data_IF_803800080107
#
_entry.id   IF_803800080107
#
_cell.length_a   1.000
_cell.length_b   1.000
_cell.length_c   1.000
_cell.angle_alpha   90.00
_cell.angle_beta   90.00
_cell.angle_gamma   90.00
#
_symmetry.space_group_name_H-M   'P 1'
#
loop_
_entity.id
_entity.type
_entity.pdbx_description
1 polymer ?
#
# COMPACT_ATOMS: atom_id res chain seq x y z
N UNK A 1 -13.43 -9.27 -2.67
CA UNK A 1 -13.63 -8.45 -1.22
C UNK A 1 -12.19 -8.69 0.01
N UNK A 2 -12.26 -9.85 0.58
CA UNK A 2 -11.32 -9.65 1.14
C UNK A 2 -9.76 -8.93 0.84
N UNK A 3 -9.28 -9.34 -0.86
CA UNK A 3 -7.84 -8.50 -1.51
C UNK A 3 -7.97 -7.00 -1.68
N UNK A 4 -9.48 -6.41 -1.87
CA UNK A 4 -9.95 -5.53 -2.18
C UNK A 4 -10.14 -4.77 -1.24
N UNK A 5 -10.67 -5.40 -0.02
CA UNK A 5 -10.51 -3.98 1.26
C UNK A 5 -9.18 -4.37 1.74
N UNK A 6 -7.98 -5.28 1.75
CA UNK A 6 -6.73 -5.09 2.02
C UNK A 6 -5.96 -4.22 1.42
N UNK A 7 -6.19 -3.99 -0.17
CA UNK A 7 -5.80 -3.07 -0.98
C UNK A 7 -6.12 -1.33 -0.46
N UNK A 8 -7.43 -1.20 -0.29
CA UNK A 8 -7.77 -0.46 0.18
C UNK A 8 -7.36 0.12 1.84
N UNK A 9 -7.04 -0.83 2.50
CA UNK A 9 -6.38 -0.73 3.72
C UNK A 9 -4.78 -0.04 4.01
N UNK A 10 -4.18 -0.60 2.59
CA UNK A 10 -3.21 -0.35 2.39
C UNK A 10 -2.74 0.86 1.71
N UNK A 11 -3.78 1.25 0.62
CA UNK A 11 -4.21 2.37 0.44
C UNK A 11 -4.04 3.41 1.47
N UNK A 12 -5.20 3.69 2.33
CA UNK A 12 -4.97 4.64 3.10
C UNK A 12 -3.96 4.44 4.41
N UNK A 13 -2.98 3.26 4.40
CA UNK A 13 -2.09 3.41 5.39
C UNK A 13 -1.09 4.59 4.32
N UNK A 14 -0.95 4.13 3.18
CA UNK A 14 -0.05 4.74 2.16
C UNK A 14 -0.16 6.49 2.16
N UNK A 15 -2.29 7.01 2.36
CA UNK A 15 -2.16 8.18 2.03
C UNK A 15 -2.01 8.88 3.80
N UNK A 16 -1.93 7.73 4.45
CA UNK A 16 -1.72 8.33 6.10
C UNK A 16 -0.08 8.83 6.24
N UNK A 17 0.76 7.74 5.70
CA UNK A 17 2.24 8.12 5.60
C UNK A 17 2.52 9.38 4.95
N UNK A 18 1.99 9.56 4.06
CA UNK A 18 2.44 10.91 3.20
C UNK A 18 1.69 11.81 3.67
N UNK A 19 0.92 11.64 4.41
CA UNK A 19 0.14 13.11 5.15
C UNK A 19 0.94 12.84 6.53
N UNK A 20 1.24 12.58 6.90
CA UNK A 20 2.54 12.37 8.03
C UNK A 20 3.46 12.77 7.92
N UNK A 21 3.96 12.83 6.54
CA UNK A 21 5.51 13.01 6.42
C UNK A 21 5.29 14.35 5.48
N UNK A 22 4.02 15.10 4.97
CA UNK A 22 4.14 16.23 4.31
C UNK A 22 3.70 16.48 5.77
N UNK A 23 3.13 16.70 7.08
CA UNK A 23 3.08 17.45 8.17
C UNK A 23 3.81 16.91 8.90
N UNK A 24 4.68 16.26 8.87
CA UNK A 24 6.15 16.36 9.58
C UNK A 24 7.24 17.30 9.02
N UNK A 25 7.51 17.54 7.59
CA UNK A 25 7.90 18.48 6.82
C UNK A 25 7.27 19.57 7.28
N UNK A 26 6.21 19.63 7.48
CA UNK A 26 5.61 21.41 7.78
C UNK A 26 5.96 21.74 9.25
N UNK A 27 6.75 21.05 9.81
CA UNK A 27 6.37 21.78 11.38
C UNK A 27 7.30 22.79 10.87
N UNK A 28 6.87 24.32 11.44
CA UNK A 28 7.87 25.10 10.97
C UNK A 28 9.30 25.04 12.06
N UNK A 29 10.49 24.95 11.64
CA UNK A 29 12.01 25.45 12.12
C UNK A 29 11.71 26.91 12.68
N UNK A 30 10.75 26.95 13.45
CA UNK A 30 10.47 28.86 14.55
C UNK A 30 11.87 28.29 15.51
N UNK A 31 13.29 29.13 14.74
CA UNK A 31 14.27 29.81 15.75
C UNK A 31 13.07 30.73 16.84
N UNK A 32 12.09 29.91 17.54
CA UNK A 32 11.43 30.71 18.53
C UNK A 32 12.24 31.32 19.49
N UNK A 33 12.06 31.96 20.49
CA UNK A 33 12.40 32.24 21.61
C UNK A 33 11.05 32.54 22.27
N UNK A 34 10.79 31.33 22.47
CA UNK A 34 9.09 30.75 23.60
C UNK A 34 8.07 30.74 23.43
N UNK A 35 7.22 29.78 23.30
CA UNK A 35 6.75 29.63 24.78
C UNK A 35 5.96 28.08 24.38
N UNK A 36 5.96 27.56 25.90
CA UNK A 36 5.67 26.07 26.64
C UNK A 36 4.85 25.06 25.34
N UNK A 37 5.33 24.29 25.68
CA UNK A 37 4.61 22.30 26.36
C UNK A 37 3.61 21.68 25.78
N UNK A 38 3.91 20.57 25.91
CA UNK A 38 4.07 18.90 26.53
C UNK A 38 3.74 18.01 25.85
N UNK A 39 5.23 17.20 25.50
CA UNK A 39 5.10 15.35 25.69
C UNK A 39 4.06 14.65 24.68
N UNK A 40 4.49 13.49 24.74
CA UNK A 40 5.01 12.05 25.47
C UNK A 40 5.62 10.91 24.22
N UNK A 41 6.77 10.45 24.43
CA UNK A 41 7.03 9.22 24.47
C UNK A 41 6.08 7.81 23.53
N UNK A 42 6.93 6.87 22.79
CA UNK A 42 7.84 5.76 23.03
C UNK A 42 8.20 5.19 22.08
N UNK A 43 9.27 3.75 22.02
CA UNK A 43 9.87 3.09 21.71
C UNK A 43 8.97 1.57 20.94
N UNK A 44 9.76 1.86 19.67
CA UNK A 44 10.35 0.09 20.03
C UNK A 44 10.56 -0.27 18.76
N UNK A 45 11.55 -1.19 18.33
CA UNK A 45 12.62 -1.48 17.09
C UNK A 45 12.21 -2.71 16.47
N UNK A 46 12.23 -3.14 15.42
CA UNK A 46 13.32 -4.59 14.67
C UNK A 46 14.05 -4.82 13.81
N UNK A 47 14.79 -5.05 13.80
CA UNK A 47 16.05 -5.35 12.25
C UNK A 47 15.80 -6.45 11.54
N UNK A 48 15.87 -6.58 10.24
CA UNK A 48 16.17 -7.46 9.42
C UNK A 48 16.49 -7.47 8.23
N UNK A 49 17.73 -7.65 8.01
CA UNK A 49 18.70 -7.72 6.86
C UNK A 49 18.93 -9.04 5.77
N UNK A 50 19.15 -8.98 4.86
CA UNK A 50 19.30 -9.80 3.73
C UNK A 50 20.24 -9.20 2.75
N UNK A 51 21.35 -9.94 2.07
CA UNK A 51 22.16 -9.64 1.39
C UNK A 51 21.71 -10.42 -0.06
N UNK A 52 22.04 -10.05 -1.38
CA UNK A 52 22.26 -10.52 -2.39
C UNK A 52 22.90 -9.90 -3.17
N UNK A 53 23.99 -10.67 -3.92
CA UNK A 53 24.98 -9.89 -4.84
C UNK A 53 24.27 -10.03 -6.24
N UNK A 54 24.96 -8.66 -7.07
CA UNK A 54 25.29 -8.16 -8.24
C UNK A 54 25.97 -9.28 -9.02
N UNK A 55 25.25 -9.78 -10.33
CA UNK A 55 26.08 -10.12 -11.21
C UNK A 55 25.66 -9.38 -13.10
N UNK A 56 26.82 -8.68 -13.21
CA UNK A 56 27.07 -8.01 -14.59
C UNK A 56 26.53 -8.96 -15.33
N UNK A 57 26.14 -8.18 -16.82
CA UNK A 57 26.66 -8.42 -18.23
C UNK A 57 26.17 -6.93 -18.71
N UNK A 58 27.54 -6.71 -19.49
CA UNK A 58 27.45 -5.15 -20.24
C UNK A 58 28.07 -6.35 -21.38
N UNK A 59 27.03 -6.21 -22.72
CA UNK A 59 27.60 -6.26 -23.86
C UNK A 59 26.47 -6.43 -24.71
N UNK A 60 25.96 -6.17 -25.72
CA UNK A 60 26.20 -5.45 -27.30
C UNK A 60 25.10 -4.37 -27.38
N UNK A 61 25.86 -3.63 -28.34
CA UNK A 61 25.34 -2.68 -29.11
C UNK A 61 26.33 -1.52 -29.57
N UNK A 62 26.99 -2.58 -31.10
CA UNK A 62 28.48 -1.65 -31.96
C UNK A 62 28.33 -2.63 -32.96
N UNK A 63 27.39 -2.36 -33.44
CA UNK A 63 27.06 -2.79 -35.04
C UNK A 63 26.08 -2.57 -35.96
N UNK A 64 25.81 -1.56 -36.27
CA UNK A 64 25.61 -1.39 -37.31
C UNK A 64 24.65 -0.07 -38.07
N UNK A 65 26.16 0.69 -38.57
CA UNK A 65 25.69 1.65 -39.65
C UNK A 65 27.00 1.99 -40.35
N UNK A 66 27.30 1.07 -41.38
CA UNK A 66 27.92 1.76 -42.72
C UNK A 66 26.92 0.86 -43.90
N UNK A 67 26.64 1.52 -44.63
CA UNK A 67 26.27 2.02 -46.37
C UNK A 67 25.61 3.30 -46.76
N UNK A 68 26.54 3.79 -47.94
CA UNK A 68 26.30 4.55 -48.47
C UNK A 68 25.89 6.34 -48.40
N UNK A 69 26.62 7.26 -48.80
CA UNK A 69 26.59 7.92 -50.08
C UNK A 69 27.58 9.46 -49.79
N UNK A 70 28.06 9.86 -50.84
CA UNK A 70 28.37 11.21 -50.99
C UNK A 70 30.05 11.83 -50.12
N UNK A 71 31.16 11.97 -50.83
CA UNK A 71 32.28 13.01 -50.73
C UNK A 71 31.98 14.10 -50.65
N UNK A 72 32.71 15.00 -49.78
CA UNK A 72 32.73 16.59 -49.99
C UNK A 72 31.45 17.67 -49.21
N UNK A 73 30.15 17.04 -48.21
CA UNK A 73 29.55 17.11 -47.64
C UNK A 73 29.29 17.01 -46.03
N UNK A 74 30.01 15.72 -45.93
CA UNK A 74 29.84 14.96 -44.79
C UNK A 74 30.90 14.98 -43.35
N UNK A 75 31.98 15.85 -43.99
CA UNK A 75 32.96 16.84 -42.89
C UNK A 75 32.39 17.93 -42.02
N UNK A 76 32.04 18.69 -42.48
CA UNK A 76 30.82 19.87 -41.87
C UNK A 76 30.35 19.32 -40.59
N UNK A 77 29.45 18.22 -41.77
CA UNK A 77 27.50 17.68 -40.64
C UNK A 77 28.63 16.97 -39.76
N UNK A 78 29.64 15.97 -39.63
CA UNK A 78 29.92 15.04 -38.79
C UNK A 78 30.85 15.76 -37.79
N UNK A 79 31.44 16.82 -38.28
CA UNK A 79 31.82 17.87 -37.13
C UNK A 79 30.62 18.67 -36.30
N UNK A 80 30.20 19.08 -36.42
CA UNK A 80 28.96 19.62 -36.20
C UNK A 80 28.18 18.59 -35.46
N UNK A 81 27.51 17.49 -35.47
CA UNK A 81 27.01 16.40 -35.27
C UNK A 81 27.73 16.14 -33.98
N UNK A 82 29.15 16.08 -34.02
CA UNK A 82 30.30 15.38 -33.12
C UNK A 82 30.64 16.66 -31.91
N UNK A 83 30.27 17.98 -32.51
CA UNK A 83 30.35 19.04 -31.55
C UNK A 83 28.93 19.00 -30.68
N UNK A 84 28.05 19.14 -31.24
CA UNK A 84 26.57 18.56 -30.59
C UNK A 84 26.79 17.35 -29.78
N UNK A 85 27.22 16.06 -29.90
CA UNK A 85 26.92 15.57 -29.23
C UNK A 85 27.64 15.44 -28.27
N UNK A 86 29.25 16.12 -28.44
CA UNK A 86 30.12 16.52 -27.09
C UNK A 86 29.94 16.87 -26.33
N UNK A 87 28.88 18.36 -26.51
CA UNK A 87 27.60 19.04 -25.68
C UNK A 87 27.04 18.36 -25.02
N UNK A 88 25.99 17.80 -25.48
CA UNK A 88 25.05 17.30 -25.17
C UNK A 88 25.66 16.08 -24.15
N UNK A 89 26.55 15.20 -24.30
CA UNK A 89 27.42 14.19 -23.61
C UNK A 89 28.16 14.79 -22.69
N UNK A 90 28.95 16.43 -22.65
CA UNK A 90 29.36 17.27 -21.80
C UNK A 90 28.65 17.60 -20.49
N UNK A 91 27.57 17.71 -21.19
CA UNK A 91 26.11 18.00 -20.23
C UNK A 91 25.91 16.55 -19.40
N UNK A 92 26.07 15.70 -20.10
CA UNK A 92 25.24 14.59 -19.79
C UNK A 92 26.25 14.07 -18.42
N UNK A 93 27.52 14.23 -19.41
CA UNK A 93 28.87 13.82 -18.01
C UNK A 93 29.24 14.65 -16.49
N UNK A 94 28.78 16.16 -16.98
CA UNK A 94 28.65 17.21 -15.79
C UNK A 94 27.57 16.44 -14.61
N UNK A 95 26.25 16.04 -15.34
CA UNK A 95 25.21 15.65 -14.78
C UNK A 95 25.20 14.20 -13.86
N UNK A 96 25.76 13.05 -14.56
CA UNK A 96 25.83 12.18 -13.70
C UNK A 96 26.75 12.30 -12.80
N UNK A 97 27.68 13.31 -12.66
CA UNK A 97 28.42 13.34 -11.68
C UNK A 97 27.82 14.11 -10.54
N UNK A 98 27.15 14.71 -10.80
CA UNK A 98 26.43 15.18 -9.02
C UNK A 98 25.32 14.02 -7.97
N UNK A 99 24.77 13.38 -9.01
CA UNK A 99 24.26 12.25 -8.54
C UNK A 99 25.24 11.14 -8.16
N UNK A 100 25.59 10.72 -8.70
CA UNK A 100 27.59 9.85 -8.10
C UNK A 100 27.79 10.00 -7.00
N UNK A 101 28.34 11.60 -6.50
CA UNK A 101 28.81 12.00 -5.63
C UNK A 101 28.17 12.20 -4.54
N UNK A 102 26.62 12.33 -4.81
CA UNK A 102 25.88 12.50 -3.53
C UNK A 102 25.38 10.59 -3.14
N UNK A 103 25.51 9.92 -3.85
CA UNK A 103 24.96 8.18 -3.57
C UNK A 103 26.59 8.04 -2.76
N UNK A 104 27.67 8.39 -3.13
CA UNK A 104 28.87 7.98 -2.63
C UNK A 104 28.92 8.73 -1.45
N UNK A 105 28.64 9.95 -0.73
CA UNK A 105 28.30 10.28 0.20
C UNK A 105 27.11 9.92 1.15
N UNK A 106 26.44 9.51 0.39
CA UNK A 106 25.49 9.27 1.65
C UNK A 106 25.12 7.85 1.93
N UNK A 107 25.11 7.11 3.06
CA UNK A 107 24.83 6.02 3.39
C UNK A 107 23.09 5.91 4.09
N UNK A 108 22.38 5.36 3.13
CA UNK A 108 20.86 5.48 3.00
C UNK A 108 20.26 4.62 4.90
N UNK A 109 21.15 4.16 4.84
CA UNK A 109 20.71 3.33 6.11
C UNK A 109 20.85 4.12 7.58
N UNK A 110 21.84 5.04 7.07
CA UNK A 110 22.36 5.94 8.57
C UNK A 110 21.91 7.56 8.43
N UNK A 111 21.10 7.89 7.46
CA UNK A 111 20.69 9.51 7.13
C UNK A 111 20.11 9.82 7.48
N UNK A 112 18.76 8.62 8.33
CA UNK A 112 17.34 9.06 8.60
C UNK A 112 18.14 8.89 10.85
N UNK A 113 19.08 8.26 11.20
CA UNK A 113 19.74 8.12 12.80
C UNK A 113 20.59 9.07 12.38
N UNK A 114 21.39 9.76 12.10
CA UNK A 114 22.32 10.64 11.90
C UNK A 114 21.24 11.95 11.87
N UNK A 115 20.57 12.10 11.06
CA UNK A 115 19.50 13.34 11.05
C UNK A 115 18.60 13.27 12.67
N UNK A 116 18.30 12.21 13.03
CA UNK A 116 17.55 12.34 14.36
C UNK A 116 18.41 12.80 15.27
N UNK A 117 20.10 11.90 15.50
CA UNK A 117 20.07 12.31 16.59
C UNK A 117 20.91 14.00 16.71
N UNK A 118 21.67 14.66 15.40
CA UNK A 118 21.16 15.78 15.08
C UNK A 118 20.68 17.01 15.91
N UNK A 119 19.78 16.31 15.72
CA UNK A 119 18.07 17.10 16.04
C UNK A 119 17.92 16.54 17.92
N UNK A 120 18.50 15.49 18.13
CA UNK A 120 17.85 15.46 19.81
C UNK A 120 19.11 16.11 20.28
N UNK A 121 20.58 16.31 19.87
CA UNK A 121 22.13 17.03 20.01
C UNK A 121 21.74 18.61 20.21
N UNK A 122 21.11 19.12 19.06
CA UNK A 122 20.56 20.36 18.85
C UNK A 122 19.72 21.08 20.18
N UNK A 123 18.47 19.50 20.10
CA UNK A 123 17.42 20.13 21.37
C UNK A 123 17.92 20.39 22.85
N UNK A 124 18.87 19.22 22.86
CA UNK A 124 19.62 18.97 24.29
C UNK A 124 20.85 20.30 24.65
N UNK A 125 20.95 21.35 23.71
CA UNK A 125 22.19 22.10 23.29
C UNK A 125 21.28 23.10 23.15
N UNK A 126 20.21 23.69 22.98
CA UNK A 126 19.34 25.02 22.78
C UNK A 126 18.72 24.85 24.33
N UNK A 127 17.90 23.83 25.00
CA UNK A 127 17.64 23.85 26.19
C UNK A 127 18.44 24.13 27.37
N UNK A 128 19.77 23.21 27.36
CA UNK A 128 20.98 23.32 28.31
C UNK A 128 21.34 25.65 28.10
N UNK A 129 21.34 26.04 26.80
CA UNK A 129 22.10 27.36 26.28
C UNK A 129 20.54 28.27 26.84
N UNK A 130 19.32 27.74 26.82
CA UNK A 130 18.64 28.90 27.12
C UNK A 130 18.63 28.95 28.78
N UNK A 131 18.89 27.42 29.07
CA UNK A 131 18.77 27.70 30.68
C UNK A 131 19.65 28.47 31.64
N UNK A 132 20.98 28.51 30.53
CA UNK A 132 22.27 28.85 31.61
C UNK A 132 22.41 30.44 31.13
N UNK A 133 21.41 31.02 30.13
CA UNK A 133 20.92 32.42 29.16
C UNK A 133 20.12 32.98 30.50
N UNK A 134 19.29 32.57 31.04
CA UNK A 134 17.76 32.97 32.22
C UNK A 134 19.00 32.94 33.35
N UNK A 135 20.07 32.05 33.69
CA UNK A 135 20.85 32.32 34.90
C UNK A 135 22.00 33.19 34.88
N UNK A 136 21.97 33.96 33.57
CA UNK A 136 23.22 34.99 33.63
C UNK A 136 24.34 34.50 33.12
N UNK A 137 24.26 33.31 33.11
CA UNK A 137 25.64 31.86 32.84
C UNK A 137 26.10 31.71 31.58
N UNK A 138 25.21 31.84 30.70
CA UNK A 138 25.96 32.01 29.40
C UNK A 138 26.98 32.89 28.49
N UNK A 139 27.96 31.88 28.16
CA UNK A 139 28.97 32.45 27.64
C UNK A 139 29.17 32.48 26.29
N UNK A 140 30.59 32.97 25.72
CA UNK A 140 30.47 33.02 23.91
C UNK A 140 30.61 31.99 23.68
N UNK A 141 31.47 30.60 24.66
CA UNK A 141 31.57 29.44 24.33
C UNK A 141 29.94 28.59 24.48
N UNK A 142 29.07 28.81 24.84
CA UNK A 142 27.86 28.11 25.37
C UNK A 142 27.31 28.84 23.84
N UNK A 143 27.19 30.27 23.05
CA UNK A 143 26.18 30.76 21.88
C UNK A 143 26.85 30.16 20.97
N UNK A 144 28.21 30.66 20.96
CA UNK A 144 28.66 29.01 19.48
C UNK A 144 28.55 27.93 19.28
N UNK A 145 28.35 27.03 20.68
CA UNK A 145 27.65 25.59 20.40
C UNK A 145 26.42 25.32 20.00
N UNK A 146 25.93 26.43 20.78
CA UNK A 146 24.38 26.33 20.19
C UNK A 146 24.29 26.55 18.63
N UNK A 147 24.62 27.60 18.24
CA UNK A 147 24.72 28.53 16.84
C UNK A 147 25.42 26.63 15.89
N UNK A 148 26.52 26.49 16.29
CA UNK A 148 26.98 24.95 15.50
C UNK A 148 26.24 24.07 15.24
N UNK A 149 25.37 23.19 16.29
CA UNK A 149 24.82 22.18 16.86
C UNK A 149 23.43 22.50 15.75
N UNK A 150 22.94 23.66 15.76
CA UNK A 150 22.14 24.12 14.64
C UNK A 150 21.86 24.20 13.10
N UNK A 151 23.31 24.43 12.91
CA UNK A 151 23.70 23.94 11.80
C UNK A 151 24.57 22.21 11.44
N UNK A 152 25.32 22.12 12.03
CA UNK A 152 24.79 20.63 11.77
C UNK A 152 23.53 19.93 11.87
N UNK A 153 22.51 20.12 12.68
CA UNK A 153 21.28 19.90 12.27
C UNK A 153 20.63 20.06 11.02
N UNK A 154 20.79 20.80 10.50
CA UNK A 154 20.75 21.72 8.80
C UNK A 154 21.63 21.00 8.15
N UNK A 155 22.63 20.92 8.37
CA UNK A 155 23.51 19.81 7.35
C UNK A 155 23.07 18.22 7.30
N UNK A 156 22.53 17.93 7.81
CA UNK A 156 21.98 16.56 8.15
C UNK A 156 20.62 16.45 7.87
N UNK A 157 19.75 17.83 7.32
CA UNK A 157 18.87 17.63 6.73
C UNK A 157 18.63 17.70 5.33
N UNK A 158 19.82 18.60 4.69
CA UNK A 158 20.32 18.47 3.51
C UNK A 158 20.42 16.98 2.89
N UNK A 159 21.10 16.28 3.91
CA UNK A 159 21.09 14.70 3.38
C UNK A 159 19.92 13.89 3.39
N UNK A 160 19.29 14.31 4.06
CA UNK A 160 17.82 13.61 4.26
C UNK A 160 17.03 13.74 3.34
N UNK A 161 16.91 14.93 2.65
CA UNK A 161 16.24 15.62 1.30
C UNK A 161 17.18 14.88 0.36
N UNK A 162 18.33 14.62 0.25
CA UNK A 162 19.12 14.36 -0.72
C UNK A 162 18.72 13.01 -1.23
N UNK A 163 18.61 12.00 0.23
CA UNK A 163 18.30 10.56 0.25
C UNK A 163 16.39 10.72 -0.47
N UNK A 164 15.96 11.55 0.09
CA UNK A 164 14.55 11.34 -0.50
C UNK A 164 14.66 11.46 -2.19
N UNK A 165 14.97 12.59 -2.27
CA UNK A 165 14.78 13.03 -4.29
C UNK A 165 15.43 11.56 -4.34
N UNK A 166 16.87 10.99 -4.23
CA UNK A 166 17.59 9.73 -4.82
C UNK A 166 16.03 8.42 -4.83
N UNK A 167 15.57 8.21 -3.39
CA UNK A 167 14.57 7.24 -3.38
C UNK A 167 13.20 7.25 -3.97
N UNK A 168 13.18 8.36 -4.96
CA UNK A 168 11.64 9.29 -5.09
C UNK A 168 11.67 8.35 -6.29
N UNK A 169 10.41 8.03 -6.99
CA UNK A 169 9.85 7.36 -8.48
C UNK A 169 10.37 8.94 -9.25
N UNK A 170 10.73 10.07 -8.93
CA UNK A 170 11.05 10.52 -10.53
C UNK A 170 12.26 10.42 -11.41
N UNK A 171 12.23 11.50 -12.37
CA UNK A 171 12.96 11.02 -13.76
C UNK A 171 14.68 11.49 -13.41
N UNK A 172 15.55 10.77 -13.73
CA UNK A 172 16.78 11.19 -13.05
C UNK A 172 17.38 12.54 -13.89
N UNK A 173 16.81 13.14 -14.72
CA UNK A 173 17.15 14.64 -14.92
C UNK A 173 16.27 15.70 -13.80
N UNK A 174 15.05 15.36 -13.49
CA UNK A 174 14.31 15.88 -12.53
C UNK A 174 15.06 15.67 -10.93
N UNK A 175 15.40 14.57 -10.92
CA UNK A 175 16.14 14.34 -9.35
C UNK A 175 17.33 15.07 -9.25
N UNK A 176 17.95 14.85 -10.41
CA UNK A 176 19.56 15.74 -10.47
C UNK A 176 19.85 17.23 -10.71
N UNK A 177 18.81 17.68 -10.93
CA UNK A 177 18.67 19.56 -11.32
C UNK A 177 18.27 19.55 -9.73
N UNK A 178 17.08 18.96 -9.02
CA UNK A 178 17.58 19.08 -7.55
C UNK A 178 18.56 19.32 -6.72
N UNK A 179 19.15 17.58 -7.01
CA UNK A 179 20.19 17.76 -6.47
C UNK A 179 21.19 18.56 -6.13
N UNK A 180 21.40 19.09 -7.73
CA UNK A 180 22.33 20.63 -7.93
C UNK A 180 22.21 22.26 -7.29
N UNK A 181 20.62 21.70 -7.54
CA UNK A 181 20.28 22.97 -6.56
C UNK A 181 20.59 23.01 -5.35
N UNK A 182 20.26 22.00 -4.53
CA UNK A 182 20.64 22.04 -3.39
C UNK A 182 21.80 21.85 -2.77
N UNK A 183 23.27 21.14 -3.60
CA UNK A 183 24.42 21.19 -3.40
C UNK A 183 24.57 22.38 -3.20
N UNK A 184 24.35 23.35 -4.73
CA UNK A 184 24.62 24.88 -4.42
C UNK A 184 24.92 25.87 -2.94
N UNK A 185 23.22 25.27 -2.55
CA UNK A 185 22.56 26.37 -1.66
C UNK A 185 23.81 25.37 -0.09
N UNK A 186 23.68 23.71 0.03
CA UNK A 186 24.74 23.51 1.12
C UNK A 186 25.85 23.90 0.91
N UNK A 187 26.70 24.45 -0.28
CA UNK A 187 27.97 24.92 -0.28
C UNK A 187 28.11 26.42 0.45
N UNK A 188 26.87 27.27 0.61
CA UNK A 188 26.61 28.56 0.30
C UNK A 188 26.43 28.36 2.00
N UNK A 189 25.39 27.62 2.61
CA UNK A 189 25.10 27.24 4.07
C UNK A 189 26.73 26.75 5.22
N UNK A 190 27.50 26.21 4.14
CA UNK A 190 28.56 25.34 4.91
C UNK A 190 29.67 26.60 4.74
N UNK A 191 29.97 27.67 4.04
CA UNK A 191 30.83 28.52 4.16
C UNK A 191 30.48 29.54 5.05
N UNK A 192 28.92 29.87 5.56
CA UNK A 192 28.59 30.54 6.59
C UNK A 192 28.54 29.75 7.79
N UNK A 193 28.36 28.32 7.77
CA UNK A 193 28.57 27.97 9.36
C UNK A 193 30.34 27.75 9.66
N UNK A 194 30.89 28.17 8.49
CA UNK A 194 32.49 27.82 8.94
C UNK A 194 32.77 29.34 9.80
N UNK A 195 32.22 30.31 8.90
CA UNK A 195 32.68 31.61 9.38
C UNK A 195 31.89 31.74 11.27
N UNK A 196 31.19 31.22 11.42
CA UNK A 196 30.66 30.77 13.05
C UNK A 196 31.67 29.97 13.66
N UNK A 197 32.20 28.96 12.99
CA UNK A 197 33.43 28.07 13.53
C UNK A 197 34.47 29.01 13.91
N UNK A 198 35.25 29.77 13.02
CA UNK A 198 36.22 30.40 12.79
C UNK A 198 35.93 31.87 13.49
N UNK A 199 35.01 32.09 13.99
CA UNK A 199 34.66 33.48 14.82
C UNK A 199 35.27 33.41 16.20
N UNK A 200 36.04 34.14 17.01
CA UNK A 200 36.91 34.28 17.80
C UNK A 200 36.36 35.18 18.81
N UNK A 201 35.79 36.22 18.73
CA UNK A 201 34.96 37.41 19.05
C UNK A 201 33.60 37.14 19.13
N UNK A 202 32.76 37.52 20.62
CA UNK A 202 31.25 37.82 20.07
C UNK A 202 30.86 38.52 19.29
N UNK A 203 31.57 39.79 18.62
CA UNK A 203 30.80 40.62 17.68
C UNK A 203 31.16 39.93 16.11
N UNK A 204 32.17 39.07 15.77
CA UNK A 204 32.52 38.47 14.88
C UNK A 204 31.42 37.19 15.07
N UNK A 205 31.24 36.34 16.20
CA UNK A 205 30.02 35.13 16.08
C UNK A 205 28.70 36.24 16.06
N UNK A 206 28.10 37.24 16.20
CA UNK A 206 27.14 37.48 15.81
C UNK A 206 26.48 38.26 14.38
N UNK A 207 27.90 38.52 13.88
CA UNK A 207 27.50 38.71 12.37
C UNK A 207 27.31 37.68 11.51
N UNK A 208 28.43 36.28 12.30
CA UNK A 208 28.29 35.09 10.84
C UNK A 208 26.79 34.53 11.46
N UNK A 209 26.37 34.89 12.64
CA UNK A 209 25.21 33.91 12.90
C UNK A 209 24.03 34.96 12.37
N UNK A 210 23.69 36.35 11.68
CA UNK A 210 22.81 36.93 11.21
C UNK A 210 23.15 36.60 9.79
N UNK A 211 24.41 36.44 9.02
CA UNK A 211 24.30 36.26 7.43
C UNK A 211 23.85 34.71 7.45
N UNK A 212 24.30 33.78 8.56
CA UNK A 212 23.61 32.51 8.55
C UNK A 212 21.84 32.17 8.41
N UNK A 213 21.59 33.42 9.43
CA UNK A 213 19.85 33.10 9.14
C UNK A 213 19.62 33.88 8.24
N UNK A 214 20.34 34.63 7.58
CA UNK A 214 19.69 35.13 6.33
C UNK A 214 19.58 34.12 5.28
N UNK A 215 20.86 33.13 4.73
CA UNK A 215 21.10 31.80 3.99
C UNK A 215 20.27 31.21 4.64
N UNK A 216 19.57 30.25 5.66
CA UNK A 216 18.97 30.18 5.89
C UNK A 216 17.44 30.27 5.65
N UNK A 217 17.01 31.53 5.38
CA UNK A 217 15.51 31.67 5.24
C UNK A 217 15.89 31.80 3.28
N UNK A 218 16.69 31.82 2.95
CA UNK A 218 16.60 31.29 1.41
C UNK A 218 16.60 29.34 1.39
N UNK A 219 17.41 29.08 1.69
CA UNK A 219 17.55 27.60 1.85
C UNK A 219 16.35 26.71 2.37
N UNK A 220 15.36 27.10 3.36
CA UNK A 220 14.41 26.85 4.01
C UNK A 220 13.51 26.67 2.87
N UNK A 221 13.25 27.76 1.99
CA UNK A 221 12.29 27.92 0.86
C UNK A 221 12.49 26.75 -0.33
N UNK A 222 13.61 26.98 -0.60
CA UNK A 222 13.62 25.53 -1.83
C UNK A 222 13.72 24.45 -1.11
N UNK A 223 14.10 24.42 0.07
CA UNK A 223 14.11 22.51 0.51
C UNK A 223 12.68 22.34 0.72
N UNK A 224 12.24 23.29 1.82
CA UNK A 224 10.41 23.04 1.72
C UNK A 224 9.65 22.54 0.35
N UNK A 225 10.13 23.42 -0.96
CA UNK A 225 9.81 23.38 -2.21
C UNK A 225 10.16 21.76 -2.46
N UNK A 226 11.74 21.69 -2.54
CA UNK A 226 11.51 20.44 -3.21
C UNK A 226 11.02 18.70 -2.37
N UNK A 227 11.12 19.55 -1.24
CA UNK A 227 10.21 18.20 -0.06
C UNK A 227 8.75 17.96 -0.33
N UNK A 228 8.12 19.36 -0.93
CA UNK A 228 7.01 19.12 -1.61
C UNK A 228 6.61 18.00 -2.96
N UNK A 229 7.53 18.67 -3.83
CA UNK A 229 7.79 17.99 -4.82
C UNK A 229 7.92 16.67 -4.66
N UNK A 230 8.95 15.94 -3.49
CA UNK A 230 8.58 14.58 -3.87
C UNK A 230 7.58 14.16 -3.21
N UNK A 231 6.78 14.51 -2.26
CA UNK A 231 5.28 14.43 -1.79
C UNK A 231 4.88 14.16 -3.10
N UNK A 232 4.50 14.95 -3.77
CA UNK A 232 3.30 15.75 -4.77
C UNK A 232 3.82 13.77 -5.67
N UNK A 233 4.75 13.54 -6.50
CA UNK A 233 5.24 11.99 -6.79
C UNK A 233 4.79 10.89 -6.21
N UNK A 234 4.97 10.88 -5.13
CA UNK A 234 4.59 9.85 -3.95
C UNK A 234 2.62 9.77 -3.90
N UNK A 235 2.27 10.72 -3.74
CA UNK A 235 0.91 11.39 -4.06
C UNK A 235 0.18 10.56 -5.56
N UNK A 236 0.87 11.04 -6.45
CA UNK A 236 0.29 10.66 -7.47
C UNK A 236 0.52 9.19 -7.94
N UNK A 237 1.69 8.35 -7.37
CA UNK A 237 1.66 7.15 -6.80
C UNK A 237 0.60 6.33 -6.59
N UNK A 238 -0.04 6.89 -5.66
CA UNK A 238 -0.83 6.89 -4.73
C UNK A 238 -2.48 6.98 -5.65
N UNK A 239 -2.58 8.11 -6.38
CA UNK A 239 -3.67 8.18 -7.35
C UNK A 239 -3.42 7.34 -8.16
N UNK A 240 -2.50 7.13 -9.08
CA UNK A 240 -2.55 5.56 -10.38
C UNK A 240 -2.85 4.47 -9.65
N UNK A 241 -2.60 3.71 -8.52
CA UNK A 241 -3.15 3.16 -7.64
C UNK A 241 -4.50 3.60 -7.47
N UNK A 242 -5.48 4.25 -7.59
CA UNK A 242 -6.78 4.37 -6.87
C UNK A 242 -7.30 4.59 -8.36
N UNK A 243 -6.74 4.62 -9.67
CA UNK A 243 -7.82 4.46 -11.31
C UNK A 243 -7.42 2.85 -11.18
N UNK A 244 -6.26 2.58 -11.01
CA UNK A 244 -6.57 1.30 -10.99
C UNK A 244 -7.78 -0.08 -10.05
N UNK A 245 -7.87 0.77 -8.61
CA UNK A 245 -9.01 0.18 -8.12
C UNK A 245 -10.41 0.48 -8.78
N UNK A 246 -10.31 1.84 -9.07
CA UNK A 246 -11.35 2.51 -10.19
C UNK A 246 -11.99 1.23 -11.20
N UNK A 247 -10.93 1.09 -12.25
CA UNK A 247 -11.36 -0.41 -13.21
C UNK A 247 -11.56 -1.72 -12.73
N UNK A 248 -11.45 -1.64 -10.85
CA UNK A 248 -11.99 -3.16 -10.44
C UNK A 248 -13.03 -2.81 -9.93
N UNK A 249 -13.75 -1.93 -9.50
CA UNK A 249 -14.51 -1.62 -8.88
C UNK A 249 -15.65 -1.43 -10.24
N UNK A 250 -15.60 -1.20 -11.16
CA UNK A 250 -16.30 -0.44 -12.39
C UNK A 250 -16.99 -1.81 -13.05
N UNK A 251 -15.72 -3.00 -13.22
CA UNK A 251 -16.14 -4.16 -13.95
C UNK A 251 -17.17 -5.13 -12.61
N UNK A 252 -17.12 -4.71 -11.34
CA UNK A 252 -17.66 -5.66 -10.15
C UNK A 252 -19.43 -4.41 -10.35
N UNK A 253 -19.67 -3.40 -10.65
CA UNK A 253 -20.35 -2.96 -10.42
C UNK A 253 -21.29 -2.94 -11.79
N UNK A 254 -20.81 -3.13 -12.76
CA UNK A 254 -21.26 -3.57 -14.19
C UNK A 254 -22.25 -4.90 -13.90
N UNK A 255 -21.75 -5.79 -13.23
CA UNK A 255 -22.10 -7.45 -12.97
C UNK A 255 -23.55 -6.89 -11.82
N UNK A 256 -23.38 -5.75 -11.19
CA UNK A 256 -24.45 -5.83 -10.49
C UNK A 256 -25.80 -4.75 -10.57
N UNK A 257 -25.10 -4.06 -11.78
CA UNK A 257 -26.50 -3.47 -12.93
C UNK A 257 -27.37 -2.25 -11.74
N UNK A 258 -26.27 -1.81 -10.95
CA UNK A 258 -26.66 -0.50 -9.74
C UNK A 258 -26.28 0.55 -9.87
N UNK A 259 -27.72 1.65 -10.13
CA UNK A 259 -27.67 2.96 -10.15
C UNK A 259 -26.63 3.90 -9.19
N UNK A 260 -27.23 3.64 -8.22
CA UNK A 260 -25.86 3.88 -7.11
C UNK A 260 -24.64 4.11 -6.94
N UNK A 261 -24.20 2.63 -6.95
CA UNK A 261 -22.75 2.24 -7.22
C UNK A 261 -22.19 2.92 -8.26
N UNK A 262 -23.09 3.00 -9.37
CA UNK A 262 -22.31 3.84 -11.13
C UNK A 262 -22.01 5.05 -10.38
N UNK A 263 -23.43 5.51 -9.94
CA UNK A 263 -23.21 7.44 -9.28
C UNK A 263 -21.88 7.24 -8.16
N UNK A 264 -22.07 6.56 -7.20
CA UNK A 264 -20.84 6.60 -6.57
C UNK A 264 -19.31 6.13 -7.09
N UNK A 265 -19.14 5.62 -7.95
CA UNK A 265 -17.90 5.36 -9.06
C UNK A 265 -17.77 6.37 -9.71
N UNK A 266 -18.50 7.32 -10.42
CA UNK A 266 -18.15 8.50 -10.89
C UNK A 266 -17.90 9.98 -10.11
N UNK A 267 -18.55 9.24 -8.75
CA UNK A 267 -18.40 10.97 -7.95
C UNK A 267 -16.61 9.98 -7.63
N UNK A 268 -16.47 9.38 -7.16
CA UNK A 268 -14.56 8.64 -6.82
C UNK A 268 -13.86 9.04 -8.09
N UNK A 269 -14.22 9.03 -9.41
CA UNK A 269 -13.67 9.31 -10.43
C UNK A 269 -13.16 10.82 -10.26
N UNK A 270 -14.58 11.72 -10.18
CA UNK A 270 -14.39 13.14 -10.24
C UNK A 270 -13.32 13.63 -9.48
N UNK A 271 -13.31 12.95 -7.98
CA UNK A 271 -12.19 13.70 -7.30
C UNK A 271 -11.08 13.22 -7.12
N UNK A 272 -10.48 11.89 -8.02
CA UNK A 272 -9.10 11.63 -8.55
C UNK A 272 -8.33 12.30 -9.20
N UNK A 273 -9.50 13.31 -10.33
CA UNK A 273 -9.02 13.81 -11.56
C UNK A 273 -8.87 15.07 -11.01
N UNK A 274 -9.89 15.79 -9.81
CA UNK A 274 -9.88 16.91 -8.98
C UNK A 274 -8.43 17.10 -8.41
N UNK A 275 -8.11 16.25 -7.77
CA UNK A 275 -6.74 15.66 -6.92
C UNK A 275 -5.84 16.29 -7.94
N UNK A 276 -5.53 15.39 -9.11
CA UNK A 276 -4.57 15.73 -9.53
C UNK A 276 -4.66 17.26 -10.68
N UNK A 277 -5.60 17.65 -10.84
CA UNK A 277 -5.30 18.59 -11.11
C UNK A 277 -4.80 20.27 -10.36
N UNK A 278 -5.50 19.97 -9.14
CA UNK A 278 -4.58 20.43 -8.04
C UNK A 278 -2.84 20.23 -7.44
N UNK A 279 -2.95 19.08 -7.86
CA UNK A 279 -1.31 18.54 -7.67
C UNK A 279 -0.30 19.16 -8.73
N UNK A 280 -1.24 19.20 -10.36
CA UNK A 280 -0.32 19.94 -10.81
C UNK A 280 -0.17 21.68 -10.65
N UNK A 281 -0.98 22.23 -10.60
CA UNK A 281 -0.97 23.50 -9.93
C UNK A 281 0.09 23.56 -8.86
N UNK A 282 0.06 22.41 -7.69
CA UNK A 282 1.18 22.89 -6.79
C UNK A 282 2.23 22.27 -7.65
N UNK A 283 2.36 21.42 -8.34
CA UNK A 283 4.10 21.24 -9.13
C UNK A 283 4.01 22.48 -10.08
N UNK A 284 3.54 23.56 -10.20
CA UNK A 284 3.64 24.51 -11.63
C UNK A 284 3.94 25.54 -10.28
N UNK A 285 3.58 25.73 -9.43
CA UNK A 285 4.06 27.06 -8.44
C UNK A 285 5.53 26.61 -7.74
N UNK A 286 5.58 25.21 -7.19
CA UNK A 286 6.89 24.78 -6.79
C UNK A 286 7.93 24.78 -7.81
N UNK A 287 8.15 24.74 -9.27
CA UNK A 287 8.87 24.50 -10.51
C UNK A 287 10.19 25.95 -10.16
N UNK A 288 9.60 27.22 -9.63
CA UNK A 288 9.90 28.43 -9.59
C UNK A 288 9.60 28.91 -8.29
N UNK A 289 9.69 28.01 -7.39
CA UNK A 289 9.31 28.67 -5.76
C UNK A 289 10.82 29.36 -5.30
N UNK A 290 10.08 30.77 -5.05
CA UNK A 290 11.55 31.66 -4.49
C UNK A 290 11.01 32.17 -3.38
N UNK A 291 9.59 32.42 -2.65
CA UNK A 291 8.68 33.34 -1.83
C UNK A 291 8.35 31.79 -0.67
N UNK A 292 8.06 32.77 0.86
CA UNK A 292 7.18 31.66 1.43
C UNK A 292 5.86 31.86 1.11
N UNK A 293 5.59 32.56 0.41
CA UNK A 293 4.10 32.89 -0.16
C UNK A 293 4.03 31.63 -1.15
N UNK A 294 4.90 31.73 -2.22
CA UNK A 294 4.85 30.69 -3.28
C UNK A 294 4.53 28.52 -2.71
N UNK A 295 5.47 28.83 -1.44
CA UNK A 295 5.17 27.22 -0.70
C UNK A 295 4.11 27.25 0.18
N UNK A 296 3.71 28.09 0.78
CA UNK A 296 2.07 28.61 1.03
C UNK A 296 1.25 28.07 0.03
N UNK A 297 1.20 28.17 -0.64
CA UNK A 297 -0.13 28.23 -1.62
C UNK A 297 0.20 26.61 -2.20
N UNK A 298 1.26 26.34 -2.85
CA UNK A 298 1.65 24.97 -3.43
C UNK A 298 1.15 24.00 -2.19
N UNK A 299 1.43 24.40 -0.54
CA UNK A 299 1.07 23.36 0.34
C UNK A 299 -0.38 23.62 0.44
N UNK A 300 -1.10 24.58 0.50
CA UNK A 300 -2.65 24.39 0.17
C UNK A 300 -3.87 23.11 -0.55
N UNK A 301 -3.42 23.64 -1.87
CA UNK A 301 -3.41 23.03 -2.78
C UNK A 301 -3.00 21.39 -2.66
N UNK A 302 -1.72 20.84 -2.20
CA UNK A 302 -1.38 19.50 -1.59
C UNK A 302 -2.45 19.34 -0.83
N UNK A 303 -2.67 19.79 0.21
CA UNK A 303 -3.58 19.47 1.32
C UNK A 303 -5.02 19.29 0.91
N UNK A 304 -6.03 19.83 -0.03
CA UNK A 304 -6.73 20.22 -0.90
C UNK A 304 -7.18 18.33 -1.38
N UNK A 305 -5.76 18.49 -2.46
CA UNK A 305 -5.56 16.86 -2.93
C UNK A 305 -5.54 15.94 -1.79
N UNK A 306 -4.84 15.95 -1.32
CA UNK A 306 -5.02 14.61 -0.07
C UNK A 306 -6.51 14.62 0.75
N UNK A 307 -7.19 16.06 0.68
CA UNK A 307 -8.47 15.80 1.40
C UNK A 307 -9.48 15.07 0.31
N UNK A 308 -9.52 15.43 -0.96
CA UNK A 308 -10.08 14.92 -1.93
C UNK A 308 -10.04 13.44 -2.23
N UNK A 309 -8.93 12.90 -2.04
CA UNK A 309 -8.12 11.58 -1.81
C UNK A 309 -8.81 10.60 -0.37
N UNK A 310 -8.98 11.36 0.67
CA UNK A 310 -9.19 10.77 1.66
C UNK A 310 -11.10 10.20 1.34
N UNK A 311 -11.99 11.18 1.09
CA UNK A 311 -13.08 11.74 0.21
C UNK A 311 -13.48 10.25 -0.55
N UNK A 312 -12.33 10.26 -1.45
CA UNK A 312 -12.56 9.18 -2.85
C UNK A 312 -12.28 7.98 -2.12
N UNK A 313 -11.70 7.52 -1.17
CA UNK A 313 -11.54 6.50 0.09
C UNK A 313 -12.27 5.78 0.58
N UNK A 314 -13.81 7.41 1.07
CA UNK A 314 -14.74 6.99 1.76
C UNK A 314 -15.49 6.21 0.78
N UNK A 315 -15.73 6.63 -0.45
CA UNK A 315 -16.32 6.28 -1.18
C UNK A 315 -16.69 4.81 -1.68
N UNK A 316 -15.02 4.75 -1.91
CA UNK A 316 -14.68 2.95 -2.24
C UNK A 316 -15.71 2.02 -0.82
N UNK A 317 -14.88 3.07 0.14
CA UNK A 317 -15.80 1.81 1.31
C UNK A 317 -16.59 1.58 1.38
N UNK A 318 -17.65 2.46 0.93
CA UNK A 318 -19.27 2.54 0.86
C UNK A 318 -19.32 1.51 -0.19
N UNK A 319 -18.86 1.88 -1.80
CA UNK A 319 -19.25 1.23 -2.72
C UNK A 319 -18.82 -0.58 -2.38
N UNK A 320 -17.70 -1.09 -1.74
CA UNK A 320 -17.67 -2.43 -1.43
C UNK A 320 -18.79 -2.70 -0.40
N UNK A 321 -19.38 -1.61 0.79
CA UNK A 321 -19.99 -2.35 1.56
C UNK A 321 -21.53 -2.15 0.83
N UNK A 322 -22.27 -1.22 -0.08
CA UNK A 322 -22.91 -2.19 -0.66
C UNK A 322 -23.32 -2.77 -2.21
N UNK A 323 -22.10 -3.28 -2.75
CA UNK A 323 -21.96 -4.12 -3.37
C UNK A 323 -21.76 -5.64 -2.63
N UNK A 324 -21.69 -5.70 -1.32
CA UNK A 324 -21.26 -6.78 -0.48
C UNK A 324 -23.06 -7.23 -0.20
N UNK A 325 -23.84 -6.05 -0.15
CA UNK A 325 -25.53 -6.45 0.58
C UNK A 325 -25.89 -6.24 -0.68
N UNK A 326 -26.00 -5.83 -1.55
CA UNK A 326 -26.71 -6.37 -3.06
C UNK A 326 -26.29 -7.64 -3.33
N UNK A 327 -25.26 -8.02 -3.49
CA UNK A 327 -24.81 -9.64 -3.21
C UNK A 327 -25.26 -10.58 -2.50
N UNK A 328 -25.21 -10.03 -1.43
CA UNK A 328 -26.14 -10.90 -0.26
C UNK A 328 -27.67 -11.00 -0.93
N UNK A 329 -28.22 -10.26 -1.39
CA UNK A 329 -29.69 -10.07 -1.59
C UNK A 329 -30.06 -10.93 -2.85
N UNK A 330 -29.16 -10.58 -3.54
CA UNK A 330 -29.07 -11.28 -4.89
C UNK A 330 -29.29 -12.43 -4.75
N UNK A 331 -28.14 -12.96 -3.53
CA UNK A 331 -27.88 -14.81 -3.46
C UNK A 331 -29.19 -15.35 -2.85
N UNK A 332 -29.84 -13.99 -1.79
CA UNK A 332 -31.19 -14.79 -1.40
C UNK A 332 -32.56 -14.66 -2.39
N UNK A 333 -32.05 -13.95 -3.46
CA UNK A 333 -33.28 -14.22 -4.44
C UNK A 333 -32.58 -15.32 -5.30
N UNK A 334 -31.84 -15.50 -5.52
CA UNK A 334 -31.55 -16.53 -6.64
C UNK A 334 -31.63 -18.31 -5.89
N UNK A 335 -32.10 -17.82 -4.41
CA UNK A 335 -32.38 -19.64 -3.88
C UNK A 335 -31.02 -20.06 -3.41
N UNK A 336 -29.81 -19.43 -3.58
CA UNK A 336 -28.61 -19.80 -3.22
C UNK A 336 -28.10 -20.13 -1.80
N UNK A 337 -29.16 -20.93 -1.21
CA UNK A 337 -28.94 -21.64 -0.11
C UNK A 337 -27.64 -21.30 0.76
N UNK A 338 -27.60 -19.70 1.77
CA UNK A 338 -26.43 -19.49 2.34
C UNK A 338 -26.84 -20.67 4.29
N UNK A 339 -25.74 -21.35 3.99
CA UNK A 339 -25.53 -22.30 5.18
C UNK A 339 -24.72 -21.24 6.64
N UNK A 340 -25.45 -20.22 6.92
CA UNK A 340 -25.42 -19.54 8.30
C UNK A 340 -24.50 -19.93 9.59
N UNK A 341 -24.67 -19.61 10.70
CA UNK A 341 -24.18 -19.90 11.39
C UNK A 341 -24.91 -20.91 12.62
N UNK A 342 -25.80 -21.31 11.64
CA UNK A 342 -26.82 -22.51 12.74
C UNK A 342 -26.62 -23.72 11.72
N UNK A 343 -25.37 -24.12 11.18
CA UNK A 343 -25.51 -25.50 10.00
C UNK A 343 -24.52 -25.82 10.75
N UNK A 344 -24.26 -27.16 10.67
CA UNK A 344 -23.37 -28.62 11.07
C UNK A 344 -23.05 -28.76 9.36
N UNK A 345 -21.16 -29.79 10.07
CA UNK A 345 -20.95 -30.31 9.05
C UNK A 345 -20.61 -31.90 9.62
N UNK A 346 -21.02 -33.01 8.10
CA UNK A 346 -21.36 -34.11 8.73
C UNK A 346 -19.91 -34.63 7.22
N UNK A 347 -18.84 -35.48 7.69
CA UNK A 347 -18.91 -36.50 7.11
C UNK A 347 -18.71 -37.74 7.48
N UNK A 348 -18.89 -38.68 6.05
CA UNK A 348 -18.90 -40.37 6.65
C UNK A 348 -18.14 -41.04 5.57
N UNK A 349 -17.45 -41.76 6.35
CA UNK A 349 -16.82 -42.83 5.08
C UNK A 349 -17.42 -44.31 5.68
N UNK A 350 -17.52 -45.26 4.73
CA UNK A 350 -18.15 -46.49 5.30
C UNK A 350 -18.66 -47.29 4.00
N UNK A 351 -18.91 -48.18 4.06
CA UNK A 351 -20.12 -49.23 3.63
C UNK A 351 -21.60 -49.44 4.58
N UNK A 352 -22.46 -49.20 3.71
CA UNK A 352 -23.69 -50.31 3.62
C UNK A 352 -25.16 -49.12 3.50
N UNK A 353 -25.52 -48.06 4.23
CA UNK A 353 -26.76 -47.28 3.77
C UNK A 353 -27.22 -45.87 4.45
N UNK A 354 -26.91 -44.93 4.17
CA UNK A 354 -26.87 -43.61 4.93
C UNK A 354 -27.65 -42.57 4.07
N UNK A 355 -28.85 -42.21 4.96
CA UNK A 355 -29.74 -41.50 5.13
C UNK A 355 -29.75 -39.84 5.46
N UNK A 356 -30.04 -38.74 4.56
CA UNK A 356 -30.14 -37.86 5.51
C UNK A 356 -31.54 -36.82 4.63
N UNK A 357 -31.87 -36.27 5.89
CA UNK A 357 -32.96 -35.80 5.72
C UNK A 357 -32.98 -33.99 6.45
N UNK A 358 -33.56 -33.08 5.61
CA UNK A 358 -33.23 -31.66 5.95
C UNK A 358 -33.09 -31.29 4.97
N UNK A 359 -32.47 -29.65 4.98
CA UNK A 359 -32.13 -28.59 4.53
C UNK A 359 -30.40 -28.25 4.30
N UNK A 360 -29.83 -28.47 3.09
CA UNK A 360 -28.36 -28.73 3.25
C UNK A 360 -27.49 -28.99 1.79
N UNK A 361 -26.23 -29.06 1.56
CA UNK A 361 -25.72 -29.82 0.66
C UNK A 361 -25.21 -30.84 0.94
N UNK A 362 -25.50 -32.16 0.31
CA UNK A 362 -24.72 -33.40 0.42
C UNK A 362 -24.50 -33.73 -0.80
N UNK A 363 -22.49 -33.90 -0.57
CA UNK A 363 -21.64 -34.43 -2.08
C UNK A 363 -21.95 -36.25 -1.77
N UNK A 364 -22.23 -36.64 -2.38
CA UNK A 364 -21.89 -38.04 -2.08
C UNK A 364 -20.98 -38.44 -3.12
N UNK A 365 -20.30 -39.45 -3.12
CA UNK A 365 -19.13 -39.66 -3.72
C UNK A 365 -18.90 -41.63 -3.39
N UNK A 366 -19.12 -42.73 -4.43
CA UNK A 366 -19.15 -44.24 -3.95
C UNK A 366 -19.62 -44.74 -5.19
N UNK A 367 -19.85 -45.91 -4.92
CA UNK A 367 -20.25 -47.14 -6.10
C UNK A 367 -21.71 -47.49 -5.24
N UNK A 368 -23.06 -47.23 -5.01
CA UNK A 368 -24.36 -47.87 -4.86
C UNK A 368 -25.38 -47.16 -5.76
N UNK A 369 -26.51 -47.05 -4.98
CA UNK A 369 -28.02 -46.85 -5.63
C UNK A 369 -28.37 -45.07 -4.59
N UNK A 370 -27.96 -44.12 -5.38
CA UNK A 370 -28.64 -43.15 -4.59
C UNK A 370 -30.04 -42.85 -5.01
N UNK A 371 -30.57 -42.66 -3.73
CA UNK A 371 -32.15 -41.95 -4.17
C UNK A 371 -32.26 -40.57 -3.46
N UNK A 372 -32.36 -39.73 -4.41
CA UNK A 372 -33.13 -37.96 -3.75
C UNK A 372 -34.78 -37.86 -3.83
N UNK A 373 -35.43 -37.03 -2.94
CA UNK A 373 -36.67 -36.46 -3.11
C UNK A 373 -36.43 -35.04 -2.80
N UNK A 374 -37.02 -34.03 -3.07
CA UNK A 374 -37.92 -34.04 -4.01
C UNK A 374 -36.21 -34.23 -5.46
N UNK A 375 -36.39 -34.36 -6.50
CA UNK A 375 -35.63 -34.76 -7.31
C UNK A 375 -35.06 -33.62 -8.11
N UNK A 376 -35.61 -32.45 -8.49
CA UNK A 376 -35.28 -30.41 -8.61
C UNK A 376 -34.00 -30.49 -7.52
N UNK A 377 -33.58 -31.60 -6.52
CA UNK A 377 -32.46 -30.91 -5.63
C UNK A 377 -31.28 -31.03 -6.38
N UNK A 378 -30.99 -32.15 -7.07
CA UNK A 378 -29.68 -32.65 -7.68
C UNK A 378 -29.53 -32.03 -8.55
N UNK A 379 -28.32 -30.70 -8.38
CA UNK A 379 -27.16 -29.98 -9.22
C UNK A 379 -26.28 -30.43 -10.16
N UNK A 380 -25.79 -32.03 -9.57
CA UNK A 380 -24.78 -32.14 -10.61
C UNK A 380 -24.68 -33.92 -10.15
N UNK A 381 -24.64 -34.36 -11.41
CA UNK A 381 -24.34 -35.87 -11.41
C UNK A 381 -23.56 -35.88 -12.29
N UNK A 382 -22.20 -37.12 -12.15
CA UNK A 382 -21.10 -37.70 -12.80
C UNK A 382 -21.00 -38.72 -12.56
N UNK A 383 -20.83 -39.80 -13.37
CA UNK A 383 -20.49 -40.92 -13.39
C UNK A 383 -21.32 -42.18 -13.37
N UNK A 384 -22.16 -41.89 -12.55
CA UNK A 384 -23.63 -42.58 -12.57
C UNK A 384 -24.19 -42.98 -13.76
N UNK A 385 -24.57 -44.16 -13.95
CA UNK A 385 -24.78 -44.53 -15.54
C UNK A 385 -26.46 -44.44 -15.61
N UNK A 386 -27.16 -44.67 -14.58
CA UNK A 386 -28.85 -45.04 -15.03
C UNK A 386 -29.73 -43.84 -13.78
N UNK A 387 -30.22 -42.92 -14.36
CA UNK A 387 -31.28 -42.07 -13.52
C UNK A 387 -32.65 -42.37 -14.07
N UNK A 388 -33.32 -42.77 -13.43
CA UNK A 388 -34.95 -43.36 -13.32
C UNK A 388 -35.52 -42.06 -12.49
N UNK A 389 -36.85 -41.62 -12.56
CA UNK A 389 -38.12 -40.98 -12.03
C UNK A 389 -39.26 -41.13 -11.85
N UNK A 390 -39.40 -41.29 -10.82
CA UNK A 390 -41.03 -41.84 -10.31
C UNK A 390 -41.30 -41.08 -9.37
N UNK A 391 -42.67 -40.31 -9.38
CA UNK A 391 -42.84 -39.76 -8.70
C UNK A 391 -42.54 -38.70 -7.94
N UNK A 392 -41.41 -37.92 -8.53
CA UNK A 392 -40.66 -36.79 -7.75
C UNK A 392 -39.53 -37.27 -7.01
N UNK A 393 -39.33 -38.31 -6.90
CA UNK A 393 -38.13 -39.04 -6.64
C UNK A 393 -37.16 -40.23 -7.52
N UNK A 394 -35.71 -39.25 -7.59
CA UNK A 394 -34.75 -39.71 -8.54
C UNK A 394 -34.03 -40.19 -7.83
N UNK A 395 -33.51 -41.87 -8.61
CA UNK A 395 -33.01 -43.15 -8.11
C UNK A 395 -32.28 -42.80 -9.17
N UNK A 396 -31.05 -43.24 -8.88
CA UNK A 396 -29.69 -42.89 -9.65
C UNK A 396 -28.79 -44.43 -9.21
N UNK A 397 -27.94 -45.53 -9.89
CA UNK A 397 -27.42 -46.46 -9.75
C UNK A 397 -26.07 -46.18 -10.37
N UNK A 398 -24.77 -46.49 -10.01
CA UNK A 398 -23.30 -46.59 -10.83
C UNK A 398 -22.67 -46.28 -9.47
N UNK A 399 -21.21 -45.71 -10.27
CA UNK A 399 -19.83 -45.33 -9.23
C UNK A 399 -19.63 -43.71 -9.80
N UNK A 400 -19.93 -43.20 -8.98
CA UNK A 400 -20.17 -41.57 -9.42
C UNK A 400 -19.44 -40.25 -8.39
N UNK A 401 -20.39 -39.05 -8.24
CA UNK A 401 -20.24 -38.43 -7.34
C UNK A 401 -21.62 -37.20 -8.02
N UNK A 402 -22.03 -37.45 -7.04
CA UNK A 402 -23.51 -36.61 -6.62
C UNK A 402 -23.69 -35.32 -6.21
N UNK A 403 -24.23 -34.12 -6.21
CA UNK A 403 -24.15 -32.66 -5.52
C UNK A 403 -25.53 -32.48 -5.58
N UNK A 404 -26.30 -32.48 -4.15
CA UNK A 404 -27.55 -32.33 -4.32
C UNK A 404 -27.99 -31.37 -3.31
N UNK A 405 -28.67 -29.76 -3.59
CA UNK A 405 -29.31 -28.67 -2.09
C UNK A 405 -30.45 -28.83 -2.98
N UNK A 406 -30.95 -28.33 -1.63
CA UNK A 406 -32.65 -28.03 -1.27
C UNK A 406 -32.75 -27.85 -0.24
N UNK A 407 -33.95 -27.68 0.17
CA UNK A 407 -34.75 -27.43 1.58
C UNK A 407 -35.40 -28.69 1.28
N UNK A 408 -35.71 -29.77 2.72
CA UNK A 408 -36.20 -30.60 3.03
C UNK A 408 -36.32 -31.58 1.91
N UNK A 409 -34.48 -32.11 1.72
CA UNK A 409 -34.46 -32.87 1.05
C UNK A 409 -34.47 -34.23 2.12
N UNK A 410 -34.81 -35.08 1.21
CA UNK A 410 -34.37 -36.33 1.86
C UNK A 410 -33.40 -37.38 0.59
N UNK A 411 -32.29 -37.62 0.80
CA UNK A 411 -30.75 -38.24 0.44
C UNK A 411 -30.80 -39.66 1.17
N UNK A 412 -31.08 -40.79 -0.06
CA UNK A 412 -30.69 -42.03 0.59
C UNK A 412 -29.38 -42.75 -0.50
N UNK A 413 -28.47 -43.24 0.19
CA UNK A 413 -27.02 -43.71 -0.60
C UNK A 413 -26.93 -45.44 0.24
N UNK A 414 -27.42 -46.16 -0.65
CA UNK A 414 -26.81 -47.25 -0.64
C UNK A 414 -25.40 -48.37 -1.39
N UNK A 415 -24.76 -49.13 -0.37
CA UNK A 415 -23.65 -49.19 -1.22
C UNK A 415 -22.22 -49.31 -0.71
N UNK A 416 -21.25 -49.75 -1.44
CA UNK A 416 -19.95 -49.79 -0.97
C UNK A 416 -18.63 -48.25 -1.05
N UNK A 417 -17.96 -48.14 -0.32
CA UNK A 417 -16.83 -47.05 -0.56
C UNK A 417 -17.79 -45.60 -0.12
N UNK A 418 -18.74 -45.44 0.21
CA UNK A 418 -19.74 -44.53 0.48
C UNK A 418 -18.81 -42.98 1.01
N UNK A 419 -18.65 -42.16 0.44
CA UNK A 419 -18.29 -40.84 1.13
C UNK A 419 -18.90 -39.98 0.98
N UNK A 420 -19.83 -39.18 2.28
CA UNK A 420 -21.04 -38.46 2.11
C UNK A 420 -20.39 -37.16 3.05
N UNK A 421 -20.60 -35.98 2.60
CA UNK A 421 -20.53 -34.69 3.12
C UNK A 421 -21.98 -33.95 3.39
N UNK A 422 -21.66 -33.72 4.04
CA UNK A 422 -23.35 -32.85 4.47
C UNK A 422 -22.98 -31.75 5.02
N UNK A 423 -23.73 -30.41 4.59
CA UNK A 423 -23.19 -29.16 5.40
C UNK A 423 -24.97 -28.45 5.01
N UNK A 424 -25.55 -28.29 6.17
CA UNK A 424 -26.80 -27.98 6.68
C UNK A 424 -27.21 -28.12 8.11
N UNK A 425 -28.50 -28.33 7.95
CA UNK A 425 -29.35 -28.66 9.31
C UNK A 425 -30.81 -29.86 9.20
N UNK A 426 -30.49 -30.84 10.20
CA UNK A 426 -31.42 -32.43 9.77
C UNK A 426 -30.71 -33.23 10.63
N UNK A 427 -31.43 -33.90 10.14
CA UNK A 427 -30.63 -35.49 10.84
C UNK A 427 -30.47 -36.70 9.75
N UNK A 428 -29.27 -37.13 9.99
CA UNK A 428 -28.83 -38.39 9.02
C UNK A 428 -28.15 -39.48 9.83
N UNK A 429 -29.13 -40.83 9.23
CA UNK A 429 -29.06 -41.84 9.44
C UNK A 429 -28.28 -42.96 8.77
N UNK A 430 -27.26 -43.13 9.93
CA UNK A 430 -26.06 -44.13 8.81
C UNK A 430 -26.10 -46.02 9.34
N UNK A 431 -26.23 -46.58 8.83
CA UNK A 431 -26.18 -47.94 8.69
C UNK A 431 -25.33 -48.84 8.09
N UNK A 432 -24.37 -49.71 8.90
CA UNK A 432 -23.40 -50.77 8.28
C UNK A 432 -22.10 -50.47 9.00
N UNK A 433 -20.96 -50.53 8.19
CA UNK A 433 -19.66 -49.79 9.27
C UNK A 433 -18.62 -48.84 8.63
N UNK A 434 -18.12 -47.71 9.36
CA UNK A 434 -17.34 -47.09 8.47
C UNK A 434 -17.32 -45.81 9.96
N UNK A 435 -16.81 -44.64 9.79
CA UNK A 435 -16.21 -43.85 10.47
C UNK A 435 -17.09 -42.63 10.00
N UNK A 436 -17.55 -41.72 11.28
CA UNK A 436 -18.13 -40.23 10.77
C UNK A 436 -17.50 -39.06 11.93
N UNK A 437 -17.55 -37.96 11.11
CA UNK A 437 -16.51 -36.81 11.74
C UNK A 437 -18.88 -35.73 12.05
N UNK A 438 -18.59 -35.36 12.92
CA UNK A 438 -19.87 -34.21 13.10
C UNK A 438 -19.32 -32.94 13.89
N UNK A 439 -19.58 -31.89 13.25
CA UNK A 439 -19.69 -30.68 13.91
C UNK A 439 -20.89 -30.33 14.31
N UNK A 440 -21.66 -29.93 15.02
CA UNK A 440 -23.08 -29.77 14.95
C UNK A 440 -23.13 -28.38 14.86
N UNK A 441 -22.85 -27.56 14.91
CA UNK A 441 -22.41 -25.98 14.90
C UNK A 441 -20.57 -25.62 14.63
N UNK A 442 -20.98 -24.29 13.78
CA UNK A 442 -19.29 -23.83 13.87
C UNK A 442 -18.71 -23.16 14.77
N UNK A 443 -19.06 -23.44 16.37
CA UNK A 443 -19.04 -23.26 17.60
C UNK A 443 -18.35 -24.44 17.82
N UNK A 444 -18.75 -25.33 17.55
CA UNK A 444 -18.04 -27.05 18.92
C UNK A 444 -17.23 -27.37 17.79
N UNK A 445 -16.45 -28.13 18.41
CA UNK A 445 -15.10 -28.46 17.53
C UNK A 445 -15.70 -29.81 16.98
N UNK A 446 -15.01 -30.20 15.83
CA UNK A 446 -15.37 -31.58 15.29
C UNK A 446 -15.08 -32.99 15.83
N UNK A 447 -16.04 -34.05 16.14
CA UNK A 447 -15.99 -35.58 17.16
C UNK A 447 -15.89 -36.13 15.92
N UNK A 448 -14.62 -37.50 15.98
CA UNK A 448 -14.68 -38.63 15.20
C UNK A 448 -15.18 -39.53 15.91
N UNK A 449 -16.42 -40.26 15.21
CA UNK A 449 -16.46 -41.87 15.91
C UNK A 449 -16.74 -42.80 14.89
N UNK A 450 -16.52 -44.13 15.43
CA UNK A 450 -16.34 -45.23 14.40
C UNK A 450 -17.81 -45.65 14.73
N UNK A 451 -18.68 -46.36 13.83
CA UNK A 451 -19.93 -47.24 13.93
C UNK A 451 -19.96 -48.30 13.43
N UNK A 452 -20.91 -49.28 13.97
CA UNK A 452 -20.85 -50.75 13.77
C UNK A 452 -22.35 -50.86 13.79
N UNK A 453 -23.40 -50.80 12.79
CA UNK A 453 -24.51 -50.79 13.03
C UNK A 453 -25.26 -49.80 12.59
N UNK A 454 -26.33 -49.19 13.41
CA UNK A 454 -27.30 -48.06 13.27
C UNK A 454 -27.03 -46.86 13.97
N UNK A 455 -27.15 -45.90 13.51
CA UNK A 455 -26.10 -44.88 14.45
C UNK A 455 -27.26 -43.40 14.03
N UNK A 456 -27.73 -42.45 15.04
CA UNK A 456 -28.77 -41.49 14.11
C UNK A 456 -27.55 -39.92 14.55
N UNK A 457 -27.46 -38.97 14.00
CA UNK A 457 -26.39 -38.05 13.62
C UNK A 457 -27.19 -36.91 13.60
N UNK A 458 -27.55 -35.84 14.59
CA UNK A 458 -28.51 -34.95 14.41
C UNK A 458 -26.90 -33.62 13.73
N UNK A 459 -27.67 -33.03 13.31
CA UNK A 459 -26.46 -31.35 12.32
C UNK A 459 -27.32 -30.54 12.03
N UNK A 460 -26.74 -29.05 12.83
CA UNK A 460 -27.17 -28.11 12.65
C UNK A 460 -28.66 -27.90 13.27
N UNK A 461 -29.14 -26.43 13.21
CA UNK A 461 -30.78 -26.26 14.29
C UNK A 461 -30.31 -25.64 15.30
N UNK A 462 -31.72 -24.91 15.73
CA UNK A 462 -31.21 -23.86 16.79
C UNK A 462 -31.49 -24.83 18.34
N UNK A 463 -31.14 -24.48 19.33
CA UNK A 463 -31.13 -24.49 20.96
C UNK A 463 -32.88 -24.24 21.14
#
# INVERSE_FOLDING_TARGET
MRRVMLAVVALLCLVGVTAVMATAMAQPMQLHVSTEMHEENSDTSVSTSTELEVNETETTLEQEVTHQTGMHGGVMVKEQVREHVKEQNAGAVQQVRVMEKVRERLHPHKVEEDYMKAKHDYKAIREEYHKLKQQGRADFGHAKRYCLAGGMYIENWFDRIENMILTSNMDEETKEAMLAKIEEERAAFEEKLQAINESETPEELREAVKELKEEWKNVRVLVKAVAMQVAIVRIETTIEKAEDLQLKLEGQITELDDAKLAAMLEDYAAKLEEAKEKLNEAKDILVDAETREDVHEAQQLIREAISLLRDAFKDVREIVRTSAELRLQIREQEGKIFFGNQTGELFVVGNGTAKFEGTGIVVVRGSGEITVEPETAIVTLVGFGSKSVEGGVAKVSGEGKAVIRGENIKVTIEGENIKLFVKGYGTATLEGEGIYRVKKLPQYNMTEETYEGSVEVEIGGEQ
#
